data_IF_020306514076
#
_entry.id   IF_020306514076
#
_cell.length_a   1.000
_cell.length_b   1.000
_cell.length_c   1.000
_cell.angle_alpha   90.00
_cell.angle_beta   90.00
_cell.angle_gamma   90.00
#
_symmetry.space_group_name_H-M   'P 1'
#
loop_
_entity.id
_entity.type
_entity.pdbx_description
1 polymer ?
#
# COMPACT_ATOMS: atom_id res chain seq x y z
N UNK A 1 -12.22 -2.24 9.37
CA UNK A 1 -11.09 -2.35 8.43
C UNK A 1 -11.85 -3.83 8.35
N UNK A 2 -11.94 -4.36 6.97
CA UNK A 2 -11.65 -5.98 7.28
C UNK A 2 -10.23 -6.43 6.79
N UNK A 3 -10.37 -7.51 7.06
CA UNK A 3 -8.73 -8.65 7.55
C UNK A 3 -8.20 -8.03 6.11
N UNK A 4 -8.41 -8.64 5.38
CA UNK A 4 -7.79 -8.09 3.81
C UNK A 4 -7.85 -6.85 3.53
N UNK A 5 -7.70 -5.74 4.01
CA UNK A 5 -7.17 -4.46 4.06
C UNK A 5 -6.16 -4.43 4.93
N UNK A 6 -6.86 -4.69 6.26
CA UNK A 6 -5.36 -4.51 6.71
C UNK A 6 -4.18 -5.02 6.52
N UNK A 7 -4.31 -6.71 6.18
CA UNK A 7 -3.49 -7.20 5.44
C UNK A 7 -2.44 -6.79 4.78
N UNK A 8 -3.02 -6.32 3.68
CA UNK A 8 -2.62 -5.53 2.47
C UNK A 8 -2.37 -4.48 2.40
N UNK A 9 -2.57 -3.33 3.40
CA UNK A 9 -1.79 -2.30 3.76
C UNK A 9 -0.35 -2.62 4.55
N UNK A 10 -0.29 -4.01 5.30
CA UNK A 10 0.90 -4.32 6.03
C UNK A 10 1.73 -4.63 4.83
N UNK A 11 1.13 -5.60 3.99
CA UNK A 11 2.54 -6.00 3.03
C UNK A 11 2.87 -5.13 1.88
N UNK A 12 1.98 -3.66 1.83
CA UNK A 12 2.40 -3.05 0.88
C UNK A 12 3.50 -1.84 1.23
N UNK A 13 3.12 -2.04 2.94
CA UNK A 13 4.57 -1.22 3.74
C UNK A 13 5.57 -1.64 3.34
N UNK A 14 5.74 -2.85 3.66
CA UNK A 14 6.76 -3.61 4.01
C UNK A 14 7.39 -3.21 2.42
N UNK A 15 6.66 -3.80 1.32
CA UNK A 15 7.40 -3.68 0.06
C UNK A 15 8.02 -2.55 -0.25
N UNK A 16 7.08 -1.58 0.12
CA UNK A 16 7.46 0.03 0.16
C UNK A 16 9.30 0.28 0.34
N UNK A 17 9.21 -0.34 1.88
CA UNK A 17 10.57 -0.06 2.63
C UNK A 17 11.82 -1.02 1.94
N UNK A 18 11.52 -2.15 1.18
CA UNK A 18 12.47 -2.61 0.20
C UNK A 18 12.72 -1.95 -0.87
N UNK A 19 11.48 -1.21 -1.59
CA UNK A 19 11.86 -0.74 -2.71
C UNK A 19 12.73 0.31 -2.21
N UNK A 20 12.45 1.22 -1.40
CA UNK A 20 13.43 2.20 -0.87
C UNK A 20 14.71 2.05 -0.54
N UNK A 21 14.85 0.58 0.11
CA UNK A 21 16.29 0.36 1.09
C UNK A 21 17.10 -0.25 -0.59
N UNK A 22 16.28 -0.48 -1.76
CA UNK A 22 17.14 -0.27 -2.79
C UNK A 22 17.18 0.61 -3.58
N UNK A 23 16.98 1.88 -3.63
CA UNK A 23 17.03 3.01 -4.02
C UNK A 23 16.08 2.85 -5.09
N UNK A 24 14.91 2.33 -5.41
CA UNK A 24 13.51 2.64 -5.90
C UNK A 24 12.74 3.93 -5.99
N UNK A 25 12.64 4.65 -7.11
CA UNK A 25 11.91 5.23 -7.18
C UNK A 25 10.34 5.06 -6.95
N UNK A 26 9.31 5.34 -6.18
CA UNK A 26 8.21 4.79 -5.82
C UNK A 26 6.82 6.36 -6.43
N UNK A 27 6.30 5.59 -7.23
CA UNK A 27 4.93 6.56 -7.73
C UNK A 27 3.73 6.33 -7.29
N UNK A 28 2.68 7.28 -6.79
CA UNK A 28 1.59 7.13 -6.47
C UNK A 28 1.00 6.21 -7.28
N UNK A 29 1.00 5.99 -8.36
CA UNK A 29 0.41 4.90 -9.45
C UNK A 29 1.19 3.67 -9.07
N UNK A 30 2.28 3.19 -8.99
CA UNK A 30 2.78 1.89 -8.70
C UNK A 30 2.60 1.68 -7.40
N UNK A 31 2.21 2.80 -6.41
CA UNK A 31 1.67 2.16 -5.24
C UNK A 31 0.15 1.42 -4.98
N UNK A 32 -0.36 1.91 -5.99
CA UNK A 32 -1.80 2.20 -5.88
C UNK A 32 -2.11 0.79 -6.87
N UNK A 33 -1.35 0.65 -7.51
CA UNK A 33 -1.03 -0.75 -8.66
C UNK A 33 -0.92 -2.00 -7.59
N UNK A 34 0.57 -1.66 -6.93
CA UNK A 34 0.81 -3.02 -6.05
C UNK A 34 -0.37 -3.09 -5.13
N UNK A 35 -1.19 -2.21 -4.50
CA UNK A 35 -2.03 -2.25 -3.68
C UNK A 35 -3.07 -3.02 -4.20
N UNK A 36 -3.59 -2.98 -5.14
CA UNK A 36 -4.50 -3.77 -5.48
C UNK A 36 -4.21 -5.20 -6.04
N UNK A 37 -3.30 -5.58 -6.51
CA UNK A 37 -2.66 -6.81 -6.68
C UNK A 37 -2.41 -7.54 -5.57
N UNK A 38 -2.10 -7.06 -4.31
CA UNK A 38 -2.29 -7.62 -2.92
C UNK A 38 -3.18 -7.82 -2.24
N UNK A 39 -4.69 -6.88 -2.78
CA UNK A 39 -5.59 -7.01 -2.15
C UNK A 39 -5.87 -8.20 -3.06
N UNK A 40 -6.26 -8.54 -4.47
CA UNK A 40 -6.73 -9.60 -4.67
C UNK A 40 -5.90 -10.85 -5.00
N UNK A 41 -4.58 -10.93 -4.51
CA UNK A 41 -4.04 -11.79 -3.86
C UNK A 41 -4.35 -12.58 -2.81
N UNK A 42 -4.56 -11.68 -2.06
CA UNK A 42 -5.35 -12.04 -0.67
C UNK A 42 -6.81 -12.76 -0.63
N UNK A 43 -7.46 -12.37 -1.15
CA UNK A 43 -8.87 -12.78 -1.91
C UNK A 43 -8.95 -13.81 -2.27
N UNK A 44 -7.81 -14.52 -3.01
CA UNK A 44 -7.85 -16.18 -3.99
C UNK A 44 -7.29 -16.83 -2.67
N UNK A 45 -6.45 -16.29 -1.97
CA UNK A 45 -5.70 -16.95 -0.86
C UNK A 45 -6.16 -17.41 0.34
N UNK A 46 -7.30 -16.71 0.49
CA UNK A 46 -8.38 -16.81 1.61
C UNK A 46 -10.39 -16.64 1.22
N UNK A 47 -10.66 -17.49 0.30
CA UNK A 47 -11.68 -17.00 -0.31
C UNK A 47 -12.34 -17.49 1.68
N UNK A 48 -13.24 -16.61 1.71
CA UNK A 48 -13.93 -16.28 3.02
C UNK A 48 -15.17 -17.52 3.05
N UNK A 49 -15.65 -18.17 4.05
CA UNK A 49 -16.66 -18.82 3.50
C UNK A 49 -18.22 -18.22 2.96
N UNK A 50 -18.41 -16.93 3.02
CA UNK A 50 -19.28 -16.29 2.06
C UNK A 50 -18.94 -15.67 0.67
N UNK A 51 -18.94 -16.57 -0.37
CA UNK A 51 -18.41 -16.10 -1.44
C UNK A 51 -19.95 -15.45 -2.10
N UNK A 52 -20.41 -15.14 -1.19
CA UNK A 52 -21.99 -14.55 -1.80
C UNK A 52 -21.77 -13.25 -1.33
N UNK A 53 -20.85 -12.57 -0.62
CA UNK A 53 -20.98 -10.83 -0.12
C UNK A 53 -20.54 -10.63 -1.10
N UNK A 54 -21.01 -10.08 -2.35
CA UNK A 54 -21.03 -9.03 -3.30
C UNK A 54 -19.48 -8.59 -3.64
N UNK A 55 -18.86 -8.54 -4.65
CA UNK A 55 -17.81 -7.37 -5.13
C UNK A 55 -18.11 -6.54 -5.10
N UNK A 56 -17.90 -6.27 -3.73
CA UNK A 56 -18.18 -4.72 -3.07
C UNK A 56 -17.01 -3.92 -3.45
N UNK A 57 -17.16 -2.93 -4.95
CA UNK A 57 -16.09 -2.43 -5.52
C UNK A 57 -14.80 -3.26 -5.29
N UNK A 58 -14.65 -3.82 -6.34
CA UNK A 58 -12.62 -3.42 -6.76
C UNK A 58 -12.25 -2.42 -5.93
N UNK A 59 -10.96 -3.02 -5.17
CA UNK A 59 -10.47 -2.00 -4.25
C UNK A 59 -9.65 -1.07 -5.42
N UNK A 60 -10.43 0.25 -5.43
CA UNK A 60 -9.63 1.12 -6.07
C UNK A 60 -8.46 1.60 -5.89
N UNK A 61 -7.94 1.80 -5.07
CA UNK A 61 -6.98 2.36 -4.70
C UNK A 61 -6.35 3.96 -4.75
N UNK A 62 -7.85 4.29 -4.42
CA UNK A 62 -8.65 5.81 -4.82
C UNK A 62 -7.67 6.90 -4.43
N UNK A 63 -7.21 8.08 -4.81
CA UNK A 63 -6.56 8.50 -3.84
C UNK A 63 -6.55 9.07 -2.59
N UNK A 64 -8.11 9.58 -2.13
CA UNK A 64 -8.38 9.05 -0.61
C UNK A 64 -7.81 8.52 0.13
N UNK A 65 -7.57 6.78 -0.22
CA UNK A 65 -7.49 5.94 0.07
C UNK A 65 -5.83 6.08 0.58
N UNK A 66 -5.04 6.38 -0.46
CA UNK A 66 -3.46 6.56 -0.76
C UNK A 66 -3.52 7.76 0.73
N UNK A 67 -4.20 8.74 0.46
CA UNK A 67 -3.54 10.06 1.46
C UNK A 67 -3.81 9.08 2.90
N UNK A 68 -4.82 8.24 3.31
CA UNK A 68 -5.33 7.46 5.01
C UNK A 68 -3.78 6.85 4.74
N UNK A 69 -3.72 6.31 3.96
CA UNK A 69 -3.16 5.43 4.19
C UNK A 69 -1.67 6.14 4.36
N UNK A 70 -1.16 6.59 3.90
CA UNK A 70 -0.01 7.95 4.22
C UNK A 70 0.01 8.38 5.44
N UNK A 71 -1.08 8.68 5.66
CA UNK A 71 -1.43 9.56 7.24
C UNK A 71 -1.18 8.42 8.15
N UNK A 72 -1.77 6.95 8.10
CA UNK A 72 -1.72 6.25 8.88
C UNK A 72 -0.33 5.62 9.57
N UNK A 73 0.31 4.96 8.49
CA UNK A 73 1.92 4.47 8.15
C UNK A 73 2.88 5.76 8.37
N UNK A 74 3.04 7.24 8.74
CA UNK A 74 3.63 7.94 8.42
C UNK A 74 4.33 7.97 7.88
N UNK A 75 4.10 7.01 6.69
CA UNK A 75 4.62 7.67 4.87
C UNK A 75 3.83 9.02 4.66
N UNK A 76 4.67 9.93 5.00
CA UNK A 76 4.43 11.42 4.83
C UNK A 76 5.65 11.07 3.36
N UNK A 77 4.81 10.97 2.31
CA UNK A 77 5.55 11.41 0.75
C UNK A 77 6.62 13.05 0.99
N UNK A 78 7.85 12.27 1.40
CA UNK A 78 8.95 13.53 1.18
C UNK A 78 8.65 13.92 -0.40
N UNK A 79 7.97 14.80 -0.67
CA UNK A 79 8.24 14.88 -2.20
C UNK A 79 9.80 15.46 -2.45
N UNK A 80 10.50 14.71 -2.42
CA UNK A 80 12.04 14.90 -2.57
C UNK A 80 12.24 14.44 -3.90
N UNK A 81 12.22 15.03 -5.20
CA UNK A 81 12.84 15.10 -5.94
C UNK A 81 13.91 15.36 -6.07
N UNK A 82 15.05 15.40 -5.77
CA UNK A 82 16.48 15.66 -5.18
C UNK A 82 17.03 14.60 -4.51
N UNK A 83 17.95 13.61 -4.98
CA UNK A 83 19.22 13.16 -3.92
C UNK A 83 19.77 13.46 -3.06
N UNK A 84 19.24 14.00 -1.95
CA UNK A 84 20.25 14.20 -0.69
C UNK A 84 20.00 14.26 0.60
N UNK A 85 18.59 14.15 0.80
CA UNK A 85 18.38 14.22 2.14
C UNK A 85 17.75 13.11 2.82
N UNK A 86 18.33 11.76 2.42
CA UNK A 86 17.46 10.05 2.99
C UNK A 86 17.77 9.64 3.96
N UNK A 87 18.32 10.78 4.85
CA UNK A 87 18.81 10.36 6.65
C UNK A 87 17.28 10.32 7.17
N UNK A 88 15.98 10.76 7.11
CA UNK A 88 15.09 11.09 8.18
C UNK A 88 14.32 10.34 8.03
N UNK A 89 14.01 9.21 6.59
CA UNK A 89 13.02 8.60 6.63
C UNK A 89 13.01 6.97 6.85
N UNK A 90 14.16 6.27 7.84
CA UNK A 90 14.63 4.95 8.38
C UNK A 90 13.75 4.83 9.65
N UNK A 91 13.58 5.75 10.42
CA UNK A 91 13.04 5.39 11.78
C UNK A 91 11.15 5.84 12.48
N UNK A 92 10.53 4.92 11.48
CA UNK A 92 9.18 4.74 11.92
C UNK A 92 9.06 3.24 12.09
#
# INVERSE_FOLDING_TARGET
ITYAHEEMEKRLLQWIKEKQQAGGALTETIICEKARMLYVELLKQNPGPSADETPAEEFKASRGWLDNFKKRTGYAACNCNFLSDCIFCFLL
#
